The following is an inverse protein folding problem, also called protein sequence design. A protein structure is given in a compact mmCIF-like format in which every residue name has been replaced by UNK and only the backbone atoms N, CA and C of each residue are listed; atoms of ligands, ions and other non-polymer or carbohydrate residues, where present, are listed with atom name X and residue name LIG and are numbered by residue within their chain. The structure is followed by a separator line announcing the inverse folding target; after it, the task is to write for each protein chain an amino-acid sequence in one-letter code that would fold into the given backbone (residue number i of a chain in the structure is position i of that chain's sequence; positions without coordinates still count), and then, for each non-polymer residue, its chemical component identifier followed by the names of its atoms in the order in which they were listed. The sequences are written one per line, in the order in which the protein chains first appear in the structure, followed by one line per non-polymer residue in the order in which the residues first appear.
data_IF_516156342330
#
_entry.id   IF_516156342330
#
_cell.length_a   1.000
_cell.length_b   1.000
_cell.length_c   1.000
_cell.angle_alpha   90.00
_cell.angle_beta   90.00
_cell.angle_gamma   90.00
#
_symmetry.space_group_name_H-M   'P 1'
#
loop_
_entity.id
_entity.type
_entity.pdbx_description
1 polymer ?
#
# COMPACT_ATOMS: atom_id res chain seq x y z
N UNK A 1 16.41 -15.62 6.07
CA UNK A 1 17.46 -14.62 5.77
C UNK A 1 16.70 -13.41 5.77
N UNK A 2 17.38 -11.61 6.50
CA UNK A 2 16.53 -10.58 6.97
C UNK A 2 16.31 -9.80 5.51
N UNK A 3 15.40 -9.66 5.37
CA UNK A 3 15.16 -8.39 4.30
C UNK A 3 15.92 -7.60 4.46
N UNK A 4 15.83 -6.43 5.20
CA UNK A 4 15.89 -5.14 5.69
C UNK A 4 18.02 -5.53 5.67
N UNK A 5 18.55 -6.23 6.63
CA UNK A 5 19.84 -7.04 6.28
C UNK A 5 20.22 -6.74 4.48
N UNK A 6 19.53 -7.59 3.73
CA UNK A 6 19.96 -7.50 2.43
C UNK A 6 19.86 -6.29 1.29
N UNK A 7 18.77 -5.73 1.99
CA UNK A 7 18.39 -4.29 1.41
C UNK A 7 19.74 -3.05 1.56
N UNK A 8 20.14 -3.75 2.73
CA UNK A 8 21.31 -2.26 3.24
C UNK A 8 22.39 -2.99 2.75
N UNK A 9 22.41 -4.02 2.67
CA UNK A 9 23.81 -4.48 1.77
C UNK A 9 24.00 -3.82 0.01
N UNK A 10 22.89 -3.56 -0.41
CA UNK A 10 22.71 -3.12 -1.72
C UNK A 10 22.81 -1.38 -1.91
N UNK A 11 22.90 -1.17 -3.14
CA UNK A 11 22.61 0.50 -3.48
C UNK A 11 21.72 0.26 -3.71
N UNK A 12 20.69 0.26 -3.11
CA UNK A 12 19.31 0.28 -3.38
C UNK A 12 18.74 2.41 -3.69
N UNK A 13 18.83 2.54 -4.77
CA UNK A 13 18.86 4.26 -5.13
C UNK A 13 17.24 4.29 -5.28
N UNK A 14 16.10 3.73 -5.58
CA UNK A 14 14.56 3.81 -5.60
C UNK A 14 14.12 2.60 -5.17
N UNK A 15 12.77 2.99 -4.57
CA UNK A 15 11.60 1.95 -4.94
C UNK A 15 10.74 2.32 -5.85
N UNK A 16 10.42 1.21 -6.54
CA UNK A 16 9.44 1.08 -7.33
C UNK A 16 8.13 0.03 -6.89
N UNK A 17 7.08 0.32 -6.66
CA UNK A 17 6.35 -0.03 -6.18
C UNK A 17 4.72 -0.75 -7.19
N UNK A 18 4.68 -1.89 -7.21
CA UNK A 18 3.91 -2.42 -8.33
C UNK A 18 2.33 -2.84 -7.55
N UNK A 19 1.11 -2.04 -7.53
CA UNK A 19 0.05 -2.21 -7.24
C UNK A 19 -1.12 -2.26 -8.00
N UNK A 20 -2.63 -2.18 -7.45
CA UNK A 20 -3.55 -1.79 -7.84
C UNK A 20 -4.76 -1.45 -6.94
N UNK A 21 -5.80 -0.43 -7.37
CA UNK A 21 -6.50 0.04 -6.20
C UNK A 21 -6.40 0.64 -5.09
N UNK A 22 -7.16 -0.63 -4.47
CA UNK A 22 -6.59 -0.05 -2.72
C UNK A 22 -5.41 -0.62 -2.51
N UNK A 23 -4.52 -1.41 -2.86
CA UNK A 23 -3.36 -1.89 -2.52
C UNK A 23 -2.01 -0.83 -2.95
N UNK A 24 -2.49 0.17 -4.71
CA UNK A 24 -2.17 1.32 -4.63
C UNK A 24 -1.86 2.11 -3.69
N UNK A 25 -3.12 2.65 -3.20
CA UNK A 25 -3.10 3.91 -2.16
C UNK A 25 -2.09 3.38 -0.76
N UNK A 26 -2.08 1.99 -0.59
CA UNK A 26 -1.50 1.34 0.63
C UNK A 26 0.37 2.00 0.36
N UNK A 27 0.47 1.81 -1.39
CA UNK A 27 1.88 2.09 -1.51
C UNK A 27 1.87 3.56 -1.51
N UNK A 28 0.78 4.44 -2.24
CA UNK A 28 1.17 5.74 -2.10
C UNK A 28 1.37 6.21 -0.54
N UNK A 29 1.11 5.51 0.44
CA UNK A 29 1.20 5.61 1.86
C UNK A 29 2.80 5.07 2.60
N UNK A 30 3.19 4.09 1.87
CA UNK A 30 4.79 3.77 1.71
C UNK A 30 5.19 4.44 1.30
N UNK A 31 5.18 4.94 0.11
CA UNK A 31 6.22 5.98 -0.80
C UNK A 31 6.61 7.63 0.40
N UNK A 32 5.37 8.01 0.83
CA UNK A 32 5.85 8.97 2.06
C UNK A 32 6.78 8.41 3.41
N UNK A 33 6.41 7.14 3.41
CA UNK A 33 7.52 7.16 4.66
C UNK A 33 8.73 6.92 4.35
N UNK A 34 9.07 6.17 3.31
CA UNK A 34 10.08 5.66 2.60
C UNK A 34 10.88 6.55 2.27
N UNK A 35 10.46 7.96 1.61
CA UNK A 35 11.13 8.96 1.08
C UNK A 35 11.39 9.82 2.59
N UNK A 36 10.52 9.74 3.45
CA UNK A 36 10.73 11.11 4.35
C UNK A 36 11.70 10.01 5.77
N UNK A 37 11.70 8.96 5.88
CA UNK A 37 12.27 8.14 6.66
C UNK A 37 13.57 7.44 6.58
N UNK A 38 13.58 7.07 5.53
CA UNK A 38 14.81 6.17 4.68
C UNK A 38 15.68 6.99 3.85
N UNK A 39 14.77 8.25 3.54
CA UNK A 39 15.82 8.80 2.12
C UNK A 39 16.28 8.29 0.49
N UNK A 40 15.06 7.24 0.70
CA UNK A 40 15.01 6.95 -0.58
C UNK A 40 14.05 7.21 -1.65
N UNK A 41 14.02 7.90 -2.91
CA UNK A 41 13.21 8.02 -3.48
C UNK A 41 12.04 6.69 -4.31
N UNK A 42 10.64 7.11 -4.31
CA UNK A 42 9.53 5.67 -4.65
C UNK A 42 9.02 6.33 -5.87
N UNK A 43 8.51 5.38 -6.53
CA UNK A 43 7.62 5.76 -7.93
C UNK A 43 7.04 4.97 -7.82
N UNK A 44 5.55 4.49 -8.48
CA UNK A 44 4.67 3.68 -8.64
C UNK A 44 4.81 3.45 -9.94
N UNK A 45 4.31 2.21 -10.22
CA UNK A 45 5.04 1.21 -11.43
C UNK A 45 3.70 1.69 -12.49
N UNK A 46 3.64 1.49 -13.71
CA UNK A 46 2.54 2.09 -14.82
C UNK A 46 2.55 0.39 -15.56
N UNK A 47 1.96 -0.63 -14.94
CA UNK A 47 1.77 -1.93 -15.41
C UNK A 47 1.87 -1.94 -16.63
N UNK A 48 1.20 -1.19 -17.47
CA UNK A 48 0.60 -1.26 -18.89
C UNK A 48 2.41 -1.43 -19.68
N UNK A 49 3.13 -0.50 -19.10
CA UNK A 49 4.90 -0.37 -19.55
C UNK A 49 5.36 -1.80 -19.86
N UNK A 50 5.06 -2.29 -18.87
CA UNK A 50 5.48 -4.01 -19.15
C UNK A 50 4.49 -4.83 -19.82
N UNK A 51 2.79 -4.10 -19.63
CA UNK A 51 2.23 -5.56 -20.43
C UNK A 51 1.54 -6.02 -21.71
N UNK A 52 1.77 -4.11 -22.16
CA UNK A 52 1.38 -3.81 -23.38
C UNK A 52 2.38 -3.42 -24.62
N UNK A 53 3.21 -2.31 -23.47
CA UNK A 53 4.45 -1.60 -24.40
C UNK A 53 5.77 -2.46 -24.66
N UNK A 54 6.33 -3.41 -23.40
CA UNK A 54 7.28 -4.19 -23.45
C UNK A 54 8.52 -2.97 -23.32
N UNK A 55 8.26 -2.27 -22.25
CA UNK A 55 9.20 -1.27 -22.13
C UNK A 55 10.26 -1.74 -21.33
N UNK A 56 11.10 -0.82 -22.20
CA UNK A 56 12.87 -0.90 -21.38
C UNK A 56 12.76 -0.37 -19.82
N UNK A 57 12.62 -0.95 -18.79
CA UNK A 57 12.39 -0.24 -17.72
C UNK A 57 14.22 -0.90 -17.02
N UNK A 58 14.89 -0.14 -16.55
CA UNK A 58 16.14 0.01 -16.08
C UNK A 58 15.97 0.23 -14.41
N UNK A 59 15.65 -1.18 -13.73
CA UNK A 59 15.09 -1.70 -12.19
C UNK A 59 16.42 -1.95 -11.53
N UNK A 60 17.95 -2.73 -11.91
CA UNK A 60 18.52 -2.81 -11.36
C UNK A 60 18.99 -2.67 -10.50
N UNK A 61 18.95 -1.14 -9.79
CA UNK A 61 19.49 -0.73 -8.22
C UNK A 61 18.14 -0.38 -7.31
N UNK A 62 16.97 -0.95 -8.08
CA UNK A 62 15.59 -1.13 -7.36
C UNK A 62 15.33 -1.59 -6.67
N UNK A 63 14.67 -1.90 -5.61
CA UNK A 63 13.79 -2.66 -4.84
C UNK A 63 12.28 -2.40 -5.04
N UNK A 64 12.11 -3.62 -5.83
CA UNK A 64 10.33 -3.62 -6.41
C UNK A 64 9.74 -4.44 -5.51
N UNK A 65 8.48 -3.39 -5.00
CA UNK A 65 7.73 -3.95 -3.95
C UNK A 65 6.43 -4.10 -4.59
N UNK A 66 5.69 -5.36 -5.03
CA UNK A 66 4.41 -5.59 -5.32
C UNK A 66 3.91 -6.04 -4.45
N UNK A 67 2.47 -5.27 -4.81
CA UNK A 67 0.99 -5.32 -2.96
C UNK A 67 -0.30 -5.80 -3.92
N UNK A 68 -0.40 -6.77 -3.28
CA UNK A 68 -1.87 -7.29 -4.04
C UNK A 68 -2.28 -7.80 -2.42
N UNK A 69 -3.79 -7.43 -1.92
CA UNK A 69 -4.35 -8.64 -1.41
C UNK A 69 -4.63 -10.14 -1.34
N UNK A 70 -5.11 -10.46 -3.06
CA UNK A 70 -4.38 -11.87 -2.95
C UNK A 70 -3.31 -12.49 -3.77
N UNK A 71 -2.85 -11.81 -3.98
CA UNK A 71 -1.00 -12.06 -4.55
C UNK A 71 -1.60 -12.84 -5.74
N UNK A 72 -2.46 -12.41 -6.29
CA UNK A 72 -2.94 -13.19 -8.00
C UNK A 72 -3.06 -12.13 -8.84
N UNK A 73 -2.95 -10.96 -8.83
CA UNK A 73 -2.65 -9.81 -9.73
C UNK A 73 -1.63 -10.03 -10.41
N UNK A 74 -2.24 -10.50 -12.12
CA UNK A 74 -1.12 -10.90 -13.13
C UNK A 74 -0.26 -9.74 -13.46
N UNK A 75 -0.70 -8.68 -13.47
CA UNK A 75 -0.11 -7.35 -14.00
C UNK A 75 0.57 -6.79 -13.34
N UNK A 76 0.55 -7.05 -12.11
CA UNK A 76 1.88 -6.40 -10.84
C UNK A 76 2.99 -7.42 -10.84
N UNK A 77 2.43 -8.89 -11.02
CA UNK A 77 3.87 -10.13 -11.14
C UNK A 77 4.12 -9.84 -12.29
N UNK A 78 3.79 -9.34 -13.66
CA UNK A 78 4.43 -9.14 -14.90
C UNK A 78 5.61 -8.29 -14.42
N UNK A 79 5.21 -6.71 -13.32
CA UNK A 79 6.34 -6.03 -13.08
C UNK A 79 7.25 -6.76 -12.36
N UNK A 80 6.92 -7.42 -11.48
CA UNK A 80 8.02 -8.08 -10.55
C UNK A 80 8.31 -9.06 -11.28
N UNK A 81 8.12 -9.84 -12.34
CA UNK A 81 9.08 -10.72 -13.44
C UNK A 81 10.31 -9.69 -14.00
N UNK A 82 10.14 -8.39 -14.57
CA UNK A 82 10.59 -7.70 -15.24
C UNK A 82 11.62 -7.02 -14.35
N UNK A 83 11.05 -6.63 -13.27
CA UNK A 83 11.91 -6.68 -12.20
C UNK A 83 13.14 -7.53 -12.05
N UNK A 84 12.61 -8.79 -12.01
CA UNK A 84 13.82 -9.98 -11.38
C UNK A 84 14.75 -9.90 -12.61
N UNK A 85 14.14 -10.21 -14.00
CA UNK A 85 14.72 -10.12 -15.01
C UNK A 85 16.15 -8.55 -15.22
N UNK A 86 15.52 -7.74 -14.61
CA UNK A 86 16.71 -6.19 -14.66
C UNK A 86 17.42 -6.54 -13.14
N UNK A 87 17.33 -7.56 -12.48
CA UNK A 87 18.70 -8.14 -11.27
C UNK A 87 18.11 -7.24 -10.21
N UNK A 88 16.86 -6.57 -9.77
CA UNK A 88 16.51 -5.85 -8.74
C UNK A 88 15.76 -6.79 -7.48
N UNK A 89 15.95 -6.69 -6.72
CA UNK A 89 15.60 -7.04 -5.45
C UNK A 89 13.70 -7.00 -5.06
N UNK A 90 13.10 -8.11 -5.28
CA UNK A 90 11.89 -8.03 -4.97
C UNK A 90 11.14 -8.56 -4.30
N UNK A 91 10.52 -7.89 -3.47
CA UNK A 91 9.05 -8.17 -2.05
C UNK A 91 8.07 -8.05 -2.25
N UNK A 92 7.50 -9.07 -2.06
CA UNK A 92 5.83 -9.37 -2.41
C UNK A 92 4.89 -9.34 -0.90
N UNK A 93 4.27 -8.31 -1.03
CA UNK A 93 3.24 -7.60 0.27
C UNK A 93 1.49 -8.57 -0.46
N UNK A 94 1.81 -9.35 0.29
CA UNK A 94 0.12 -10.00 0.34
C UNK A 94 -0.51 -10.58 1.35
N UNK A 95 -2.05 -10.89 1.40
CA UNK A 95 -2.86 -11.36 2.76
C UNK A 95 -2.96 -13.17 2.26
N UNK A 96 -2.18 -13.83 1.39
CA UNK A 96 -2.20 -15.51 0.77
C UNK A 96 -0.69 -15.68 0.81
N UNK A 97 -0.53 -16.82 1.48
CA UNK A 97 1.14 -17.30 1.52
C UNK A 97 1.15 -18.23 0.61
N UNK A 98 0.25 -18.57 -0.39
CA UNK A 98 0.28 -19.55 -1.16
C UNK A 98 0.44 -18.81 -2.28
N UNK A 99 0.06 -17.57 -2.28
CA UNK A 99 -0.42 -16.71 -4.13
C UNK A 99 0.66 -16.84 -4.60
N UNK A 100 0.65 -16.89 -6.23
CA UNK A 100 1.93 -16.61 -6.86
C UNK A 100 2.82 -15.82 -6.85
N UNK A 101 2.54 -14.08 -6.34
CA UNK A 101 3.37 -13.58 -5.70
C UNK A 101 4.43 -13.77 -4.81
N UNK A 102 3.62 -14.48 -3.64
CA UNK A 102 4.29 -14.71 -2.45
C UNK A 102 5.56 -15.71 -2.83
N UNK A 103 4.95 -16.59 -3.64
CA UNK A 103 6.46 -17.28 -4.16
C UNK A 103 6.99 -17.10 -5.42
N UNK A 104 7.12 -16.07 -5.79
CA UNK A 104 7.93 -15.94 -6.41
C UNK A 104 8.67 -14.43 -5.97
N UNK A 105 8.42 -13.56 -5.02
CA UNK A 105 9.29 -12.37 -4.71
C UNK A 105 10.26 -13.37 -3.80
N UNK A 106 11.44 -12.37 -3.84
CA UNK A 106 12.72 -13.40 -2.95
C UNK A 106 12.52 -12.77 -1.54
N UNK A 107 11.88 -12.13 -1.40
CA UNK A 107 11.05 -11.50 -0.07
C UNK A 107 9.24 -11.67 -0.12
N UNK A 108 8.85 -12.32 0.76
CA UNK A 108 7.29 -11.76 1.14
C UNK A 108 7.04 -11.51 2.80
N UNK A 109 6.39 -10.41 2.89
CA UNK A 109 6.18 -9.78 3.46
C UNK A 109 4.52 -9.76 3.91
N UNK A 110 3.66 -11.04 5.25
CA UNK A 110 2.33 -11.51 4.86
C UNK A 110 1.56 -10.45 5.66
N UNK A 111 0.51 -9.97 5.35
CA UNK A 111 -0.08 -8.72 5.90
C UNK A 111 -0.95 -9.59 6.90
N UNK A 112 -1.13 -11.02 7.10
CA UNK A 112 -1.97 -11.90 8.12
C UNK A 112 -3.39 -10.96 8.24
N UNK A 113 -4.12 -10.50 7.79
CA UNK A 113 -5.05 -10.15 7.78
C UNK A 113 -6.24 -11.06 8.16
N UNK A 114 -6.99 -12.23 7.77
CA UNK A 114 -7.27 -13.05 7.59
C UNK A 114 -8.13 -13.49 6.33
N UNK A 115 -8.96 -13.93 6.57
CA UNK A 115 -9.85 -13.75 5.54
C UNK A 115 -10.53 -12.94 5.13
N UNK A 116 -10.35 -12.02 3.56
CA UNK A 116 -11.34 -10.31 3.35
C UNK A 116 -12.33 -10.84 2.48
N UNK A 117 -13.54 -11.09 3.36
CA UNK A 117 -14.95 -11.45 2.03
C UNK A 117 -15.12 -10.27 1.30
N UNK A 118 -15.01 -9.27 1.86
CA UNK A 118 -15.59 -8.24 0.97
C UNK A 118 -14.91 -7.69 -0.08
N UNK A 119 -15.87 -7.60 -1.06
CA UNK A 119 -15.03 -7.33 -2.24
C UNK A 119 -14.39 -6.23 -2.42
N UNK A 120 -15.32 -5.08 -1.94
CA UNK A 120 -13.89 -3.28 -1.62
C UNK A 120 -13.56 -4.00 -0.11
N UNK A 121 -12.50 -3.92 -0.48
CA UNK A 121 -11.43 -4.26 0.68
C UNK A 121 -11.01 -3.41 1.60
N UNK A 122 -10.47 -3.96 2.97
CA UNK A 122 -11.27 -2.88 4.01
C UNK A 122 -10.01 -3.55 4.92
N UNK A 123 -9.80 -4.22 5.70
CA UNK A 123 -8.52 -4.68 6.87
C UNK A 123 -7.36 -5.13 6.35
N UNK A 124 -7.39 -5.66 4.85
CA UNK A 124 -6.39 -5.62 3.83
C UNK A 124 -5.21 -4.77 3.92
N UNK A 125 -6.20 -3.51 3.56
CA UNK A 125 -5.91 -2.18 3.32
C UNK A 125 -5.14 -1.54 4.22
N UNK A 126 -5.37 -1.70 5.67
CA UNK A 126 -4.73 -1.35 6.89
C UNK A 126 -3.35 -2.15 7.00
N UNK A 127 -3.71 -3.60 7.08
CA UNK A 127 -2.84 -4.17 7.38
C UNK A 127 -1.75 -4.30 6.18
N UNK A 128 -1.77 -3.57 5.41
CA UNK A 128 -0.87 -3.62 4.30
C UNK A 128 0.09 -2.49 4.63
N UNK A 129 -0.93 -1.17 4.68
CA UNK A 129 -0.21 -0.26 5.43
C UNK A 129 0.65 0.11 6.81
N UNK A 130 0.37 -1.02 7.79
CA UNK A 130 1.01 -1.60 8.82
C UNK A 130 2.21 -2.34 8.49
N UNK A 131 2.03 -3.23 7.60
CA UNK A 131 3.09 -4.17 7.32
C UNK A 131 4.41 -3.02 6.60
N UNK A 132 3.90 -2.26 5.50
CA UNK A 132 4.86 -1.49 5.12
C UNK A 132 5.53 -0.24 5.63
N UNK A 133 4.80 0.16 6.46
CA UNK A 133 5.02 1.45 7.77
C UNK A 133 6.23 0.39 8.54
N UNK A 134 6.06 -1.00 8.56
CA UNK A 134 7.11 -1.72 9.76
C UNK A 134 8.16 -1.72 8.78
N UNK A 135 8.11 -1.84 7.65
CA UNK A 135 9.25 -2.54 6.57
C UNK A 135 10.31 -1.17 6.56
N UNK A 136 9.46 0.23 6.46
CA UNK A 136 10.08 1.54 6.68
C UNK A 136 10.70 2.20 7.96
N UNK A 137 10.05 1.86 9.46
CA UNK A 137 10.44 1.79 10.43
C UNK A 137 11.96 1.27 10.40
N UNK A 138 11.69 0.06 10.04
CA UNK A 138 13.03 -1.09 10.46
C UNK A 138 13.98 -0.87 9.23
N UNK A 139 13.88 -0.33 8.36
CA UNK A 139 14.57 0.06 7.24
C UNK A 139 15.38 1.17 7.75
N UNK A 140 14.71 2.51 8.02
CA UNK A 140 15.21 3.62 8.22
C UNK A 140 16.15 3.84 10.20
N UNK A 141 15.92 2.64 10.58
CA UNK A 141 16.22 2.41 12.15
C UNK A 141 15.56 3.40 12.82
N UNK A 142 14.13 3.46 12.67
CA UNK A 142 13.23 4.86 13.08
C UNK A 142 12.67 3.93 14.76
N UNK A 143 13.02 3.72 15.68
CA UNK A 143 12.57 3.07 17.01
C UNK A 143 11.44 4.03 18.14
N UNK A 144 11.77 5.35 17.57
CA UNK A 144 10.36 5.97 17.75
C UNK A 144 9.09 5.54 16.80
N UNK A 145 9.17 5.26 15.18
CA UNK A 145 7.84 4.82 14.98
C UNK A 145 7.80 3.54 15.34
N UNK A 146 8.58 2.67 15.39
CA UNK A 146 8.17 1.31 15.73
C UNK A 146 7.35 1.10 17.00
N UNK A 147 7.68 1.80 17.94
CA UNK A 147 6.87 1.80 19.33
C UNK A 147 5.88 2.46 19.30
N UNK A 148 5.33 3.41 18.13
CA UNK A 148 4.16 3.95 18.11
C UNK A 148 3.34 2.99 17.07
N UNK A 149 3.62 1.83 16.15
CA UNK A 149 3.36 1.06 15.72
C UNK A 149 2.55 0.06 16.93
N UNK A 150 3.12 -0.58 18.02
CA UNK A 150 2.79 -1.16 18.88
C UNK A 150 1.35 -0.88 19.17
N UNK A 151 1.35 0.63 19.73
CA UNK A 151 0.31 1.28 20.16
C UNK A 151 -0.81 1.01 19.09
N UNK A 152 -0.60 0.48 17.60
CA UNK A 152 -2.18 0.90 16.37
C UNK A 152 -3.15 0.09 16.57
N UNK A 153 -3.18 -1.28 17.20
CA UNK A 153 -3.89 -1.81 17.24
C UNK A 153 -4.47 -2.33 18.27
N UNK A 154 -4.26 -1.34 19.59
CA UNK A 154 -5.07 -0.92 20.51
C UNK A 154 -5.82 1.13 20.24
N UNK A 155 -5.28 1.37 19.28
CA UNK A 155 -5.84 2.61 19.33
C UNK A 155 -7.19 2.34 18.32
N UNK A 156 -6.74 1.10 17.40
CA UNK A 156 -8.22 0.86 16.58
C UNK A 156 -9.17 0.12 17.12
N UNK A 157 -8.85 -0.57 18.15
CA UNK A 157 -9.62 -1.52 19.07
C UNK A 157 -10.93 -0.42 19.45
N UNK A 158 -10.33 0.77 20.30
CA UNK A 158 -10.76 2.21 20.49
C UNK A 158 -11.75 2.30 19.85
N UNK A 159 -11.06 2.91 18.53
CA UNK A 159 -11.57 3.60 17.64
C UNK A 159 -13.04 2.91 17.43
N UNK A 160 -13.18 1.51 16.83
CA UNK A 160 -14.17 0.99 16.53
C UNK A 160 -15.26 0.52 17.75
N UNK A 161 -14.74 1.20 19.07
CA UNK A 161 -16.08 0.66 20.03
C UNK A 161 -17.01 1.89 19.88
N UNK A 162 -16.91 3.44 19.17
CA UNK A 162 -17.32 4.09 19.77
C UNK A 162 -17.88 4.98 17.93
N UNK A 163 -17.12 5.03 17.25
CA UNK A 163 -17.08 5.54 15.77
C UNK A 163 -18.67 4.85 15.01
N UNK A 164 -18.82 3.92 14.96
CA UNK A 164 -20.14 3.74 14.36
C UNK A 164 -21.33 4.25 14.70
N UNK A 165 -21.28 4.85 16.36
CA UNK A 165 -22.75 5.48 16.69
C UNK A 165 -22.15 7.23 16.20
N UNK A 166 -21.14 7.24 16.17
CA UNK A 166 -20.99 8.65 16.10
C UNK A 166 -21.17 9.01 14.42
N UNK A 167 -21.01 8.04 13.58
CA UNK A 167 -21.71 7.94 11.92
C UNK A 167 -22.89 7.81 12.08
N UNK A 168 -23.86 7.08 12.68
CA UNK A 168 -25.23 6.81 12.66
C UNK A 168 -25.88 8.62 13.07
N UNK A 169 -25.62 9.12 14.07
CA UNK A 169 -25.75 10.54 14.26
C UNK A 169 -26.00 11.90 13.03
N UNK A 170 -24.37 11.15 12.18
CA UNK A 170 -24.67 12.45 10.81
C UNK A 170 -25.00 12.45 9.57
N UNK A 171 -24.99 10.61 9.25
CA UNK A 171 -25.05 9.63 8.07
C UNK A 171 -26.52 10.40 7.49
N UNK A 172 -27.10 10.39 8.28
CA UNK A 172 -28.93 11.34 7.70
C UNK A 172 -28.38 12.48 7.06
N UNK A 173 -27.15 13.21 6.72
CA UNK A 173 -27.41 14.85 6.34
C UNK A 173 -26.34 14.52 4.98
N UNK A 174 -25.87 12.92 4.43
CA UNK A 174 -25.28 12.71 3.66
C UNK A 174 -25.94 11.37 2.61
N UNK A 175 -27.38 11.17 2.94
CA UNK A 175 -28.27 10.37 2.66
C UNK A 175 -28.74 10.72 0.98
N UNK A 176 -28.47 12.23 0.36
CA UNK A 176 -29.11 12.41 -0.91
C UNK A 176 -27.39 13.09 -1.29
N UNK A 177 -26.32 12.63 -1.26
CA UNK A 177 -24.99 12.97 -0.99
C UNK A 177 -24.70 12.00 -2.86
N UNK A 178 -25.04 12.93 -3.86
CA UNK A 178 -24.54 12.55 -5.44
C UNK A 178 -23.08 12.87 -5.66
N UNK A 179 -22.72 13.56 -5.03
CA UNK A 179 -20.68 13.87 -5.39
C UNK A 179 -19.75 14.38 -4.20
N UNK A 180 -18.97 14.15 -3.89
CA UNK A 180 -18.38 15.39 -2.87
C UNK A 180 -16.32 14.97 -3.34
N UNK A 181 -15.70 15.41 -2.41
CA UNK A 181 -14.35 15.67 -2.25
C UNK A 181 -14.13 15.51 -1.07
N UNK A 182 -12.77 14.56 -0.96
CA UNK A 182 -11.96 13.95 0.15
C UNK A 182 -10.48 14.84 -0.31
N UNK A 183 -10.45 16.15 1.08
CA UNK A 183 -9.17 16.65 0.63
C UNK A 183 -7.89 16.08 1.53
N UNK A 184 -7.00 16.31 1.56
CA UNK A 184 -5.74 15.95 1.99
C UNK A 184 -4.42 16.31 2.09
N UNK A 185 -3.23 15.65 2.72
CA UNK A 185 -2.31 16.02 2.23
C UNK A 185 -1.03 14.60 2.69
N UNK A 186 0.38 15.13 2.33
CA UNK A 186 1.35 13.86 2.88
C UNK A 186 0.76 12.24 3.10
N UNK A 187 1.09 11.88 4.13
CA UNK A 187 0.77 10.29 4.18
C UNK A 187 -0.68 10.28 4.28
N UNK A 188 -1.95 11.11 4.77
CA UNK A 188 -3.11 11.09 4.41
C UNK A 188 -3.71 11.06 3.20
N UNK A 189 -2.65 11.61 2.46
CA UNK A 189 -3.40 11.66 1.01
C UNK A 189 -4.06 9.89 0.18
N UNK A 190 -3.05 9.28 1.09
CA UNK A 190 -3.90 7.58 0.58
C UNK A 190 -5.05 6.90 1.19
N UNK A 191 -5.37 7.46 2.65
CA UNK A 191 -6.58 7.44 3.21
C UNK A 191 -7.76 8.28 2.39
N UNK A 192 -7.63 9.48 1.69
CA UNK A 192 -8.16 10.79 0.98
C UNK A 192 -8.82 9.88 -0.13
N UNK A 193 -7.39 9.15 -0.66
CA UNK A 193 -7.70 8.20 -2.25
C UNK A 193 -8.88 6.66 -2.15
N UNK A 194 -8.38 6.27 -0.65
CA UNK A 194 -9.25 4.91 -0.68
C UNK A 194 -10.39 5.10 0.46
N UNK A 195 -11.08 6.12 0.96
CA UNK A 195 -11.96 7.00 1.49
C UNK A 195 -13.39 7.28 0.33
N UNK A 196 -12.55 7.98 -1.04
CA UNK A 196 -13.06 8.23 -2.59
C UNK A 196 -13.23 6.67 -3.08
N UNK A 197 -12.38 5.70 -3.22
CA UNK A 197 -12.84 4.31 -3.69
C UNK A 197 -13.60 3.85 -3.29
N UNK A 198 -13.30 3.55 -1.72
CA UNK A 198 -14.59 2.72 -0.84
C UNK A 198 -16.46 2.98 -0.73
N UNK A 199 -16.56 4.88 -1.04
CA UNK A 199 -17.67 5.54 -1.28
C UNK A 199 -18.18 5.35 -2.62
N UNK A 200 -17.00 5.07 -3.77
CA UNK A 200 -17.66 5.13 -5.44
C UNK A 200 -18.10 3.43 -5.71
N UNK A 201 -17.32 2.36 -4.45
CA UNK A 201 -17.55 1.02 -4.94
C UNK A 201 -18.79 0.46 -4.17
N UNK A 202 -18.83 1.33 -2.83
CA UNK A 202 -19.98 0.82 -2.37
C UNK A 202 -21.09 1.61 -2.19
N UNK A 203 -21.22 2.87 -2.54
CA UNK A 203 -22.46 3.42 -2.58
C UNK A 203 -22.34 4.51 -3.71
N UNK A 204 -21.83 4.00 -5.16
CA UNK A 204 -22.28 4.32 -6.28
C UNK A 204 -22.17 6.11 -6.48
N UNK A 205 -21.39 6.95 -5.66
CA UNK A 205 -21.31 8.42 -5.47
C UNK A 205 -19.94 9.03 -6.03
N UNK A 206 -20.22 10.19 -6.83
CA UNK A 206 -18.95 10.56 -7.31
C UNK A 206 -18.15 11.21 -6.68
N UNK A 207 -16.91 10.57 -6.21
CA UNK A 207 -15.91 11.11 -4.87
C UNK A 207 -14.71 11.42 -6.04
N UNK A 208 -14.01 12.85 -5.39
CA UNK A 208 -12.83 12.77 -5.84
C UNK A 208 -12.00 13.21 -4.68
N UNK A 209 -10.49 12.89 -4.97
CA UNK A 209 -9.59 12.89 -3.90
C UNK A 209 -8.50 14.16 -4.29
N UNK A 210 -8.44 15.11 -3.72
CA UNK A 210 -7.27 16.07 -3.90
C UNK A 210 -6.49 16.23 -2.98
N UNK A 211 -5.05 16.48 -3.20
CA UNK A 211 -4.37 16.99 -2.40
C UNK A 211 -4.56 18.78 -2.07
N UNK A 212 -4.03 19.50 -0.98
CA UNK A 212 -5.05 20.78 -0.60
C UNK A 212 -3.87 21.36 -0.94
N UNK A 213 -2.63 21.48 -1.54
CA UNK A 213 -1.57 21.96 -1.72
C UNK A 213 -1.00 21.72 -3.37
N UNK A 214 -1.35 20.65 -3.99
CA UNK A 214 -0.74 20.00 -4.93
C UNK A 214 -1.12 20.41 -6.29
#
# INVERSE_FOLDING_TARGET
KNLVSDIKQRDIRMVYFAARGTSDHASIYASYLISTYVGVPTALALPSVVTAYDGKLCLKDALVIGVSQSGKAADVLAVMEKAKQCGALTVAVTNDLQSPMAQFGDYHLYCNAGLEESVAATKTFTSQMYVLAMLAAVWGDNEAMLAKLDEVPGAVEQLLSYIPHDIEKIIQRYRYMENGFVLSRGTSMAIAFETMLKLQETNYVKMKGYAVSD
#
